data_IF_242985249539
#
_entry.id   IF_242985249539
#
_cell.length_a   1.000
_cell.length_b   1.000
_cell.length_c   1.000
_cell.angle_alpha   90.00
_cell.angle_beta   90.00
_cell.angle_gamma   90.00
#
_symmetry.space_group_name_H-M   'P 1'
#
loop_
_entity.id
_entity.type
_entity.pdbx_description
1 polymer ?
#
# COMPACT_ATOMS: atom_id res chain seq x y z
N UNK A 1 -23.22 49.53 -24.85
CA UNK A 1 -22.89 50.14 -26.44
C UNK A 1 -22.41 49.04 -27.07
N UNK A 2 -22.80 48.46 -28.29
CA UNK A 2 -22.43 47.26 -28.80
C UNK A 2 -21.71 47.91 -30.17
N UNK A 3 -20.82 47.06 -30.37
CA UNK A 3 -20.55 47.13 -32.20
C UNK A 3 -20.03 45.52 -32.47
N UNK A 4 -21.25 45.15 -33.32
CA UNK A 4 -21.25 44.39 -34.42
C UNK A 4 -20.62 44.99 -35.10
N UNK A 5 -20.12 43.48 -36.12
CA UNK A 5 -20.06 43.34 -37.73
C UNK A 5 -19.19 42.43 -37.99
N UNK A 6 -19.89 41.63 -39.00
CA UNK A 6 -20.71 41.06 -39.88
C UNK A 6 -19.73 39.98 -41.15
N UNK A 7 -20.46 39.03 -40.91
CA UNK A 7 -20.39 38.47 -42.15
C UNK A 7 -20.05 38.63 -43.81
N UNK A 8 -19.46 38.01 -44.55
CA UNK A 8 -19.80 37.83 -46.02
C UNK A 8 -19.22 36.54 -46.12
N UNK A 9 -20.01 36.14 -47.49
CA UNK A 9 -20.01 34.56 -47.84
C UNK A 9 -19.25 35.14 -49.08
N UNK A 10 -18.40 34.50 -49.76
CA UNK A 10 -18.37 34.14 -51.64
C UNK A 10 -18.12 32.47 -51.76
N UNK A 11 -18.99 32.04 -52.41
CA UNK A 11 -19.37 31.18 -53.68
C UNK A 11 -18.44 30.31 -53.78
N UNK A 12 -18.15 29.14 -54.00
CA UNK A 12 -18.63 27.95 -55.35
C UNK A 12 -17.09 28.16 -56.08
N UNK A 13 -16.71 27.28 -56.43
CA UNK A 13 -16.20 26.87 -57.75
C UNK A 13 -15.83 25.33 -57.58
N UNK A 14 -16.59 23.90 -57.98
CA UNK A 14 -16.18 22.55 -58.23
C UNK A 14 -14.82 22.20 -59.01
N UNK A 15 -13.63 21.17 -58.30
CA UNK A 15 -13.01 20.50 -59.09
C UNK A 15 -11.94 19.72 -58.13
N UNK A 16 -12.71 18.09 -58.45
CA UNK A 16 -11.69 16.94 -58.67
C UNK A 16 -11.20 16.30 -56.92
N UNK A 17 -11.23 14.95 -57.07
CA UNK A 17 -11.18 13.97 -56.24
C UNK A 17 -9.41 14.23 -56.11
N UNK A 18 -9.23 14.31 -54.85
CA UNK A 18 -8.19 13.78 -53.79
C UNK A 18 -8.26 13.28 -52.72
N UNK A 19 -8.01 12.05 -52.44
CA UNK A 19 -8.52 11.07 -51.11
C UNK A 19 -7.08 11.51 -50.40
N UNK A 20 -7.05 12.41 -49.47
CA UNK A 20 -5.42 12.68 -48.71
C UNK A 20 -6.18 11.70 -47.58
N UNK A 21 -5.53 10.62 -47.34
CA UNK A 21 -5.73 9.69 -46.28
C UNK A 21 -4.72 10.65 -44.97
N UNK A 22 -5.31 11.52 -44.16
CA UNK A 22 -4.90 12.52 -42.62
C UNK A 22 -4.45 10.58 -42.03
N UNK A 23 -3.31 10.25 -41.95
CA UNK A 23 -2.24 10.01 -40.63
C UNK A 23 -2.74 10.70 -39.61
N UNK A 24 -3.72 10.15 -38.71
CA UNK A 24 -3.56 10.57 -36.90
C UNK A 24 -3.08 9.95 -36.52
N UNK A 25 -1.55 10.54 -36.14
CA UNK A 25 -0.60 9.74 -35.46
C UNK A 25 -1.43 10.15 -34.23
N UNK A 26 -1.68 8.97 -33.24
CA UNK A 26 -2.27 8.92 -32.23
C UNK A 26 -1.29 8.97 -31.04
N UNK A 27 -0.93 10.03 -30.25
CA UNK A 27 0.17 9.42 -29.49
C UNK A 27 -0.91 9.41 -28.39
N UNK A 28 -0.35 7.77 -28.82
CA UNK A 28 -0.94 6.76 -27.55
C UNK A 28 0.16 7.15 -25.98
N UNK A 29 0.08 7.19 -25.35
CA UNK A 29 0.09 7.64 -23.60
C UNK A 29 0.93 6.35 -23.37
N UNK A 30 2.59 5.96 -23.53
CA UNK A 30 3.10 5.08 -22.91
C UNK A 30 2.84 4.17 -21.65
N UNK A 31 2.12 4.84 -21.07
CA UNK A 31 1.90 4.46 -19.83
C UNK A 31 0.61 3.33 -19.63
N UNK A 32 -0.32 3.73 -20.73
CA UNK A 32 -1.74 2.57 -20.78
C UNK A 32 -1.53 1.72 -21.52
N UNK A 33 -0.44 1.40 -21.90
CA UNK A 33 -0.27 -0.01 -22.90
C UNK A 33 0.74 -0.58 -22.23
N UNK A 34 1.48 -0.47 -21.16
CA UNK A 34 1.99 -1.53 -20.01
C UNK A 34 1.23 -1.83 -19.39
N UNK A 35 -0.35 -1.86 -18.97
CA UNK A 35 -1.16 -2.56 -18.32
C UNK A 35 -1.86 -3.75 -18.99
N UNK A 36 -2.05 -3.52 -20.30
CA UNK A 36 -2.85 -4.16 -21.24
C UNK A 36 -2.19 -5.43 -21.67
N UNK A 37 -0.90 -5.79 -21.16
CA UNK A 37 -0.08 -6.50 -22.11
C UNK A 37 0.52 -8.02 -20.90
N UNK A 38 0.44 -8.23 -19.53
CA UNK A 38 0.67 -9.36 -18.52
C UNK A 38 -0.30 -10.56 -19.13
N UNK A 39 -0.22 -11.52 -19.56
CA UNK A 39 -0.91 -12.89 -19.21
C UNK A 39 -2.23 -12.50 -17.59
N UNK A 40 -2.89 -12.35 -18.05
CA UNK A 40 -4.02 -12.37 -16.93
C UNK A 40 -3.15 -13.15 -16.00
N UNK A 41 -2.91 -13.23 -14.84
CA UNK A 41 -2.73 -14.13 -13.95
C UNK A 41 -4.25 -14.45 -12.58
N UNK A 42 -4.20 -15.56 -12.64
CA UNK A 42 -5.41 -16.15 -12.43
C UNK A 42 -5.17 -16.45 -10.43
N UNK A 43 -5.76 -15.64 -9.60
CA UNK A 43 -5.69 -15.52 -8.42
C UNK A 43 -6.25 -16.63 -7.34
N UNK A 44 -5.96 -17.27 -7.37
CA UNK A 44 -6.71 -18.84 -6.82
C UNK A 44 -6.10 -18.35 -5.26
N UNK A 45 -6.87 -19.55 -4.08
CA UNK A 45 -6.68 -18.96 -2.76
C UNK A 45 -5.59 -19.56 -2.60
N UNK A 46 -4.62 -20.16 -3.03
CA UNK A 46 -3.38 -20.73 -2.85
C UNK A 46 -2.04 -19.64 -2.94
N UNK A 47 -2.68 -19.15 -4.58
CA UNK A 47 -1.32 -17.45 -4.42
C UNK A 47 -1.70 -16.79 -3.87
N UNK A 48 -3.50 -16.08 -3.47
CA UNK A 48 -3.72 -15.23 -2.65
C UNK A 48 -3.12 -15.44 -1.70
N UNK A 49 -2.93 -16.81 -0.73
CA UNK A 49 -3.14 -16.78 0.48
C UNK A 49 -1.06 -16.56 0.96
N UNK A 50 -0.67 -16.64 -0.17
CA UNK A 50 0.85 -16.19 -0.11
C UNK A 50 1.23 -14.45 -0.44
N UNK A 51 -0.03 -14.03 -0.58
CA UNK A 51 0.47 -12.29 -0.79
C UNK A 51 -0.42 -11.56 0.10
N UNK A 52 0.39 -10.88 1.22
CA UNK A 52 0.12 -9.92 2.23
C UNK A 52 0.79 -8.62 2.43
N UNK A 53 -0.42 -7.67 3.05
CA UNK A 53 0.35 -6.67 3.31
C UNK A 53 0.43 -6.19 4.86
N UNK A 54 1.60 -4.86 5.14
CA UNK A 54 1.31 -4.10 6.69
C UNK A 54 1.89 -3.02 6.11
N UNK A 55 1.55 -2.27 7.19
CA UNK A 55 2.10 -1.28 7.02
C UNK A 55 1.35 0.12 8.46
N UNK A 56 2.37 0.94 8.89
CA UNK A 56 2.19 1.32 9.94
C UNK A 56 1.72 2.98 9.65
N UNK A 57 0.73 3.73 10.36
CA UNK A 57 0.54 5.28 10.55
C UNK A 57 -0.46 5.24 9.27
N UNK A 58 0.00 6.49 8.09
CA UNK A 58 -0.70 6.58 6.87
C UNK A 58 0.02 5.19 6.43
N UNK A 59 1.01 4.25 6.18
CA UNK A 59 1.43 3.03 5.59
C UNK A 59 -0.46 2.13 6.67
N UNK A 60 -0.61 2.07 7.56
CA UNK A 60 -1.27 1.60 8.31
C UNK A 60 -2.84 1.35 7.52
N UNK A 61 -2.95 2.86 7.65
CA UNK A 61 -4.56 2.73 6.47
C UNK A 61 -4.43 2.73 4.97
N UNK A 62 -2.85 2.60 4.10
CA UNK A 62 -2.81 2.63 2.70
C UNK A 62 -2.89 1.24 2.69
N UNK A 63 -2.49 0.01 3.78
CA UNK A 63 -2.33 -1.27 3.68
C UNK A 63 -3.77 -1.70 4.13
N UNK A 64 -4.87 -0.47 5.01
CA UNK A 64 -6.16 -1.38 4.79
C UNK A 64 -6.81 -1.16 3.57
N UNK A 65 -6.22 0.36 2.35
CA UNK A 65 -6.89 0.68 1.26
C UNK A 65 -6.32 -0.56 0.48
N UNK A 66 -5.29 -0.78 0.36
CA UNK A 66 -4.80 -2.10 -0.59
C UNK A 66 -5.22 -3.23 -0.45
N UNK A 67 -5.38 -3.95 0.46
CA UNK A 67 -6.23 -4.98 1.14
C UNK A 67 -7.92 -4.94 0.27
N UNK A 68 -8.86 -3.86 0.73
CA UNK A 68 -9.95 -3.51 0.56
C UNK A 68 -10.03 -3.30 -1.17
N UNK A 69 -9.28 -2.51 -1.44
CA UNK A 69 -9.83 -2.84 -3.05
C UNK A 69 -9.30 -3.84 -3.62
N UNK A 70 -8.03 -4.55 -3.13
CA UNK A 70 -7.72 -6.01 -3.96
C UNK A 70 -7.65 -7.06 -3.29
N UNK A 71 -8.79 -7.26 -2.41
CA UNK A 71 -9.43 -8.81 -1.64
C UNK A 71 -9.23 -9.99 -2.55
N UNK A 72 -9.64 -9.88 -3.75
CA UNK A 72 -8.84 -11.66 -4.52
C UNK A 72 -7.06 -11.48 -4.75
N UNK A 73 -6.67 -10.17 -4.50
CA UNK A 73 -4.99 -10.65 -4.55
C UNK A 73 -4.30 -10.47 -3.23
N UNK A 74 -5.06 -9.98 -2.45
CA UNK A 74 -4.92 -10.34 -1.08
C UNK A 74 -5.09 -11.07 -0.30
N UNK A 75 -4.43 -12.21 0.50
CA UNK A 75 -4.84 -13.10 1.21
C UNK A 75 -4.63 -12.52 3.06
N UNK A 76 -3.97 -11.44 2.77
CA UNK A 76 -4.02 -11.23 4.88
C UNK A 76 -3.08 -9.30 4.66
N UNK A 77 -3.92 -8.80 5.93
CA UNK A 77 -3.05 -7.62 5.88
C UNK A 77 -2.74 -7.24 7.35
N UNK A 78 -2.18 -6.64 7.92
CA UNK A 78 -1.93 -6.02 9.18
C UNK A 78 -1.44 -4.74 9.27
N UNK A 79 -2.10 -4.34 10.36
CA UNK A 79 -1.85 -2.55 10.78
C UNK A 79 -1.99 -2.38 11.72
N UNK A 80 -0.91 -1.25 11.81
CA UNK A 80 0.07 -0.95 12.67
C UNK A 80 -0.53 0.61 12.84
N UNK A 81 -1.04 1.27 13.94
CA UNK A 81 -1.17 2.32 14.63
C UNK A 81 -2.24 2.95 12.83
N UNK A 82 -2.88 2.36 12.70
CA UNK A 82 -3.62 3.07 11.47
C UNK A 82 -5.26 2.72 12.02
N UNK A 83 -6.47 3.31 10.80
CA UNK A 83 -7.70 2.92 11.32
C UNK A 83 -8.79 2.57 10.01
N UNK A 84 -10.03 2.63 9.78
CA UNK A 84 -10.56 2.02 9.22
C UNK A 84 -10.56 2.66 7.58
N UNK A 85 -11.08 1.61 6.72
CA UNK A 85 -11.07 1.83 4.81
C UNK A 85 -11.83 3.33 5.07
N UNK A 86 -11.62 4.36 4.55
CA UNK A 86 -12.28 5.59 3.69
C UNK A 86 -12.65 6.13 4.95
N UNK A 87 -12.02 6.16 6.52
CA UNK A 87 -12.24 6.95 7.30
C UNK A 87 -12.39 8.43 6.93
N UNK A 88 -10.99 9.00 6.13
CA UNK A 88 -10.93 10.60 5.85
C UNK A 88 -11.84 11.12 4.91
N UNK A 89 -12.70 10.29 4.19
CA UNK A 89 -13.63 10.38 3.23
C UNK A 89 -13.06 11.46 1.95
N UNK A 90 -11.68 11.49 2.07
CA UNK A 90 -10.82 12.40 0.85
C UNK A 90 -10.91 13.95 1.59
N UNK A 91 -10.61 14.10 2.82
CA UNK A 91 -10.42 15.36 3.25
C UNK A 91 -9.81 15.32 4.17
N UNK A 92 -8.42 16.04 4.47
CA UNK A 92 -7.50 16.35 5.08
C UNK A 92 -7.80 16.58 6.77
N UNK A 93 -9.14 17.62 6.79
CA UNK A 93 -9.85 18.02 8.01
C UNK A 93 -10.19 16.70 8.67
N UNK A 94 -10.88 15.79 8.05
CA UNK A 94 -11.65 14.72 8.48
C UNK A 94 -10.45 13.67 8.92
N UNK A 95 -9.38 13.59 8.26
CA UNK A 95 -8.09 12.88 8.48
C UNK A 95 -7.89 13.34 9.87
N UNK A 96 -7.13 14.61 9.92
CA UNK A 96 -6.55 15.42 11.02
C UNK A 96 -7.87 14.75 12.18
N UNK A 97 -8.47 15.29 11.95
CA UNK A 97 -10.02 15.44 13.24
C UNK A 97 -10.42 14.01 13.66
N UNK A 98 -11.31 13.66 13.10
CA UNK A 98 -11.98 12.11 13.26
C UNK A 98 -11.31 11.43 13.63
N UNK A 99 -10.32 11.11 12.23
CA UNK A 99 -9.85 9.66 12.15
C UNK A 99 -8.60 9.48 13.11
N UNK A 100 -7.88 10.28 13.30
CA UNK A 100 -6.88 10.34 14.05
C UNK A 100 -6.93 10.51 15.88
N UNK A 101 -8.07 11.72 15.91
CA UNK A 101 -8.83 11.82 17.23
C UNK A 101 -9.67 10.66 17.48
N UNK A 102 -10.33 9.79 16.88
CA UNK A 102 -11.07 8.96 17.22
C UNK A 102 -12.36 9.70 17.79
N UNK A 103 -12.89 10.78 17.65
CA UNK A 103 -14.15 11.53 17.92
C UNK A 103 -15.41 11.38 17.09
N UNK A 104 -16.49 10.48 17.86
CA UNK A 104 -17.43 10.45 17.04
C UNK A 104 -16.92 9.23 15.54
N UNK A 105 -15.87 8.64 16.00
CA UNK A 105 -15.37 7.86 14.90
C UNK A 105 -16.38 6.36 15.05
N UNK A 106 -16.82 5.47 13.90
CA UNK A 106 -18.08 4.71 14.10
C UNK A 106 -17.86 4.19 12.60
N UNK A 107 -17.48 2.27 12.54
CA UNK A 107 -17.06 1.78 11.47
C UNK A 107 -18.51 1.89 10.43
N UNK A 108 -19.44 2.13 10.90
CA UNK A 108 -20.76 1.97 10.26
C UNK A 108 -20.88 2.88 8.58
N UNK A 109 -20.49 3.95 8.83
CA UNK A 109 -20.63 4.83 7.41
C UNK A 109 -19.07 4.26 6.11
N UNK A 110 -18.17 3.56 6.93
CA UNK A 110 -17.11 2.99 6.24
C UNK A 110 -17.47 1.49 5.34
N UNK A 111 -18.11 0.63 6.12
CA UNK A 111 -19.02 -0.58 6.01
C UNK A 111 -20.03 -0.30 4.69
N UNK A 112 -20.81 0.42 5.06
CA UNK A 112 -21.87 0.99 4.27
C UNK A 112 -21.06 1.55 2.26
N UNK A 113 -20.11 2.33 3.07
CA UNK A 113 -19.13 2.95 1.90
C UNK A 113 -18.26 1.77 0.93
N UNK A 114 -18.02 0.86 1.57
CA UNK A 114 -17.15 -0.73 0.78
C UNK A 114 -18.52 -1.39 0.31
N UNK A 115 -19.51 -1.46 0.97
CA UNK A 115 -20.37 -2.45 -0.30
C UNK A 115 -20.99 -1.71 -1.34
N UNK A 116 -21.19 -0.73 -1.02
CA UNK A 116 -21.42 0.60 -2.87
C UNK A 116 -20.68 0.42 -3.20
N UNK A 117 -19.05 0.80 -3.15
CA UNK A 117 -17.84 0.65 -3.78
C UNK A 117 -17.61 -0.43 -4.54
N UNK A 118 -18.06 -1.72 -3.58
CA UNK A 118 -18.20 -3.18 -3.83
C UNK A 118 -18.94 -3.36 -5.42
N UNK A 119 -19.97 -3.10 -4.99
CA UNK A 119 -21.55 -3.01 -5.79
C UNK A 119 -20.65 -2.26 -7.14
N UNK A 120 -20.05 -0.91 -7.41
CA UNK A 120 -19.81 -0.13 -8.51
C UNK A 120 -18.78 -1.28 -9.27
N UNK A 121 -18.24 -2.01 -8.57
CA UNK A 121 -16.94 -2.69 -9.54
C UNK A 121 -16.18 -1.72 -9.14
N UNK A 122 -15.82 -0.72 -8.14
CA UNK A 122 -14.67 0.40 -7.79
C UNK A 122 -13.49 -0.35 -6.86
N UNK A 123 -13.98 -1.62 -6.35
CA UNK A 123 -12.88 -2.51 -5.20
C UNK A 123 -13.52 -3.97 -5.56
N UNK A 124 -12.67 -4.75 -4.50
CA UNK A 124 -13.51 -5.80 -4.72
C UNK A 124 -14.61 -6.23 -4.83
N UNK A 125 -15.50 -7.76 -4.56
CA UNK A 125 -16.12 -7.63 -3.90
C UNK A 125 -15.74 -8.07 -2.60
N UNK A 126 -16.50 -7.25 -1.53
CA UNK A 126 -16.50 -7.64 -0.28
C UNK A 126 -16.13 -8.85 0.59
N UNK A 127 -17.22 -10.16 -0.20
CA UNK A 127 -17.46 -11.18 0.20
C UNK A 127 -15.99 -12.05 0.27
N UNK A 128 -15.12 -11.63 -0.51
CA UNK A 128 -13.66 -12.20 -1.13
C UNK A 128 -12.78 -12.65 0.28
N UNK A 129 -13.39 -11.32 1.04
CA UNK A 129 -12.44 -10.75 2.70
C UNK A 129 -12.34 -12.31 3.41
N UNK A 130 -13.70 -12.78 3.65
CA UNK A 130 -14.14 -13.67 4.15
C UNK A 130 -13.05 -14.98 4.56
N UNK A 131 -11.79 -15.16 3.74
CA UNK A 131 -11.00 -15.88 3.61
C UNK A 131 -9.44 -15.18 4.47
N UNK A 132 -9.71 -13.98 4.63
CA UNK A 132 -8.55 -13.15 4.36
C UNK A 132 -8.05 -13.55 6.18
N UNK A 133 -6.94 -13.01 6.49
CA UNK A 133 -6.31 -12.76 7.62
C UNK A 133 -5.95 -11.35 7.82
N UNK A 134 -6.49 -10.84 9.40
CA UNK A 134 -6.20 -9.50 9.69
C UNK A 134 -5.51 -9.42 10.93
N UNK A 135 -4.32 -8.39 10.92
CA UNK A 135 -3.83 -8.28 12.18
C UNK A 135 -3.55 -6.90 12.56
N UNK A 136 -4.68 -6.59 14.01
CA UNK A 136 -4.16 -5.15 14.09
C UNK A 136 -3.04 -5.15 15.26
N UNK A 137 -1.98 -4.18 15.52
CA UNK A 137 -1.68 -3.53 16.28
C UNK A 137 -2.03 -2.06 16.70
N UNK A 138 -2.67 -1.82 18.10
CA UNK A 138 -2.62 -0.32 18.51
C UNK A 138 -2.52 -0.38 19.59
N UNK A 139 -1.40 0.63 19.78
CA UNK A 139 -0.88 0.89 21.73
C UNK A 139 -2.34 1.85 22.54
N UNK A 140 -2.23 0.92 23.76
CA UNK A 140 -3.73 2.09 24.21
C UNK A 140 -2.71 3.59 24.49
N UNK A 141 -1.53 4.10 24.21
CA UNK A 141 -0.87 4.76 24.81
C UNK A 141 -0.31 5.94 23.47
N UNK A 142 -0.94 5.52 22.53
CA UNK A 142 -1.00 5.90 21.02
C UNK A 142 -1.25 7.84 21.31
N UNK A 143 -0.81 9.14 21.71
CA UNK A 143 -1.02 9.56 21.67
C UNK A 143 -1.35 10.36 19.84
N UNK A 144 -1.12 10.08 19.21
CA UNK A 144 -0.91 10.68 17.85
C UNK A 144 -1.77 10.31 16.99
N UNK A 145 -2.45 9.24 17.13
CA UNK A 145 -3.43 8.19 16.16
C UNK A 145 -4.21 7.33 17.44
N UNK A 146 -5.48 8.20 17.70
CA UNK A 146 -6.17 7.34 19.05
C UNK A 146 -6.76 5.72 19.06
N UNK A 147 -6.18 4.99 19.96
CA UNK A 147 -6.62 3.63 20.23
C UNK A 147 -8.02 3.25 19.90
N UNK A 148 -8.86 4.33 19.50
CA UNK A 148 -10.28 4.17 19.09
C UNK A 148 -10.65 4.36 17.46
N UNK A 149 -9.22 4.71 16.77
CA UNK A 149 -9.22 4.11 15.36
C UNK A 149 -9.10 3.09 15.03
N UNK A 150 -7.93 2.48 16.02
CA UNK A 150 -7.98 0.78 15.86
C UNK A 150 -8.95 -0.04 15.97
N UNK A 151 -9.82 0.32 17.33
CA UNK A 151 -11.34 0.08 17.37
C UNK A 151 -12.26 -0.08 16.46
N UNK A 152 -12.15 0.84 16.08
CA UNK A 152 -12.77 1.24 14.62
C UNK A 152 -12.93 0.76 13.34
N UNK A 153 -11.12 0.19 13.12
CA UNK A 153 -10.63 -0.65 12.39
C UNK A 153 -11.42 -1.96 12.35
N UNK A 154 -11.32 -2.41 13.66
CA UNK A 154 -11.67 -3.87 14.22
C UNK A 154 -12.95 -4.07 14.02
N UNK A 155 -13.99 -3.15 14.10
CA UNK A 155 -14.76 -3.53 13.77
C UNK A 155 -15.39 -3.20 12.22
N UNK A 156 -14.85 -2.66 11.53
CA UNK A 156 -14.44 -2.52 10.35
C UNK A 156 -14.23 -3.85 9.27
N UNK A 157 -13.39 -4.54 10.25
CA UNK A 157 -13.09 -5.71 9.54
C UNK A 157 -14.05 -6.85 10.21
N UNK A 158 -15.05 -7.02 11.41
CA UNK A 158 -15.64 -7.84 11.60
C UNK A 158 -16.60 -8.12 10.96
N UNK A 159 -17.27 -7.09 9.99
CA UNK A 159 -17.97 -6.63 8.79
C UNK A 159 -18.09 -8.15 7.75
N UNK A 160 -16.74 -7.90 7.78
CA UNK A 160 -16.27 -8.77 6.64
C UNK A 160 -15.52 -9.99 6.77
N UNK A 161 -14.99 -10.11 7.80
CA UNK A 161 -13.53 -11.02 8.08
C UNK A 161 -14.27 -11.82 9.54
N UNK A 162 -14.04 -13.47 9.07
CA UNK A 162 -14.58 -14.12 10.60
C UNK A 162 -13.59 -13.58 11.70
N UNK A 163 -14.40 -13.64 13.18
CA UNK A 163 -14.05 -12.85 14.03
C UNK A 163 -12.39 -13.69 14.78
N UNK A 164 -12.38 -15.25 14.12
CA UNK A 164 -10.93 -15.82 14.35
C UNK A 164 -10.29 -15.62 13.38
N UNK A 165 -10.31 -15.14 12.69
CA UNK A 165 -9.40 -14.56 11.34
C UNK A 165 -8.80 -13.07 11.55
N UNK A 166 -9.54 -12.80 12.77
CA UNK A 166 -8.76 -11.58 13.30
C UNK A 166 -8.16 -11.09 14.70
N UNK A 167 -6.75 -10.79 14.68
CA UNK A 167 -6.01 -10.80 15.87
C UNK A 167 -5.66 -9.25 15.80
N UNK A 168 -6.17 -8.91 17.11
CA UNK A 168 -6.16 -7.57 18.07
C UNK A 168 -5.28 -7.37 18.78
N UNK A 169 -3.94 -6.84 18.62
CA UNK A 169 -3.11 -6.42 19.83
C UNK A 169 -3.10 -4.63 20.32
N UNK A 170 -3.26 -4.81 21.75
CA UNK A 170 -3.75 -3.62 22.38
C UNK A 170 -3.22 -3.48 23.91
N UNK A 171 -2.54 -4.18 24.28
CA UNK A 171 -1.67 -4.72 25.53
C UNK A 171 -0.56 -4.18 25.73
N UNK A 172 0.53 -3.48 24.74
CA UNK A 172 1.83 -2.86 24.31
C UNK A 172 1.43 -1.47 24.77
N UNK A 173 2.35 -1.14 25.98
CA UNK A 173 2.35 0.37 25.91
C UNK A 173 3.45 0.99 25.05
N UNK A 174 2.48 1.27 24.38
CA UNK A 174 3.95 2.17 23.69
C UNK A 174 3.42 3.65 22.90
N UNK A 175 4.58 4.66 22.59
CA UNK A 175 4.32 5.42 21.88
C UNK A 175 4.17 5.31 19.84
N UNK A 176 3.39 6.18 19.65
CA UNK A 176 3.14 6.03 18.29
C UNK A 176 4.38 5.73 17.20
N UNK A 177 4.21 4.89 16.60
CA UNK A 177 5.48 4.01 15.85
C UNK A 177 5.18 2.57 15.66
N UNK A 178 6.26 1.90 15.39
CA UNK A 178 6.53 0.38 14.84
C UNK A 178 7.48 -0.05 16.27
N UNK A 179 6.53 -0.71 16.59
CA UNK A 179 7.42 -1.30 17.94
C UNK A 179 8.34 -2.49 17.60
N UNK A 180 9.74 -2.75 17.87
CA UNK A 180 10.72 -3.76 17.57
C UNK A 180 11.22 -4.37 18.68
N UNK A 181 12.00 -5.63 18.55
CA UNK A 181 12.81 -6.06 19.98
C UNK A 181 13.00 -4.72 20.78
N UNK A 182 14.54 -4.05 19.76
CA UNK A 182 15.26 -3.76 20.31
C UNK A 182 15.89 -2.95 19.70
N UNK A 183 15.23 -2.33 18.71
CA UNK A 183 15.49 -1.58 17.74
C UNK A 183 15.34 -0.18 17.63
N UNK A 184 15.73 0.85 17.56
CA UNK A 184 15.17 2.19 17.46
C UNK A 184 15.17 3.26 18.70
N UNK A 185 14.15 4.02 19.31
CA UNK A 185 13.72 5.03 20.41
C UNK A 185 13.30 4.06 21.46
N UNK A 186 13.30 4.83 22.39
CA UNK A 186 12.63 3.89 24.16
C UNK A 186 10.99 3.81 23.57
N UNK A 187 10.34 3.05 24.18
CA UNK A 187 9.34 2.33 23.41
C UNK A 187 8.27 3.33 23.84
N UNK A 188 8.17 4.02 24.72
CA UNK A 188 7.14 5.31 25.85
C UNK A 188 7.72 6.69 24.86
N UNK A 189 8.65 6.65 24.12
CA UNK A 189 8.81 7.97 23.16
C UNK A 189 8.95 8.24 22.43
N UNK A 190 7.79 9.62 22.06
CA UNK A 190 6.89 9.73 21.07
C UNK A 190 8.28 10.63 20.29
N UNK A 191 8.20 10.38 18.66
CA UNK A 191 8.93 11.11 17.69
C UNK A 191 9.51 10.18 17.20
N UNK A 192 10.68 10.67 17.31
CA UNK A 192 12.41 10.40 16.09
C UNK A 192 12.04 9.42 14.86
N UNK A 193 12.19 8.27 14.93
CA UNK A 193 12.33 7.57 13.38
C UNK A 193 11.02 6.89 13.82
N UNK A 194 10.16 7.37 14.41
CA UNK A 194 8.66 5.67 14.88
C UNK A 194 9.02 4.54 14.76
N UNK A 195 10.14 4.32 15.28
CA UNK A 195 10.77 3.15 15.38
C UNK A 195 10.78 2.62 17.13
N UNK A 196 10.52 1.85 17.95
CA UNK A 196 10.21 2.15 19.04
C UNK A 196 10.88 0.24 19.65
N UNK A 197 11.79 0.99 20.43
CA UNK A 197 12.28 -0.07 21.20
C UNK A 197 11.56 -1.11 22.63
N UNK A 198 10.83 -2.00 22.39
CA UNK A 198 9.49 -2.23 23.00
C UNK A 198 9.66 -4.09 23.49
N UNK A 199 10.67 -3.99 23.27
CA UNK A 199 10.76 -5.86 23.40
C UNK A 199 9.93 -6.75 22.71
N UNK A 200 9.05 -6.04 21.71
CA UNK A 200 8.03 -6.87 20.64
C UNK A 200 8.20 -6.93 19.46
N UNK A 201 8.04 -8.45 18.73
CA UNK A 201 8.33 -8.59 17.36
C UNK A 201 7.28 -8.31 16.56
N UNK A 202 6.82 -7.14 16.21
CA UNK A 202 5.70 -7.12 15.56
C UNK A 202 5.73 -7.30 14.09
N UNK A 203 6.93 -7.77 13.42
CA UNK A 203 6.79 -8.73 12.16
C UNK A 203 6.82 -9.55 12.48
N UNK A 204 7.51 -10.43 13.26
CA UNK A 204 7.04 -12.09 13.44
C UNK A 204 5.88 -12.21 14.30
N UNK A 205 5.08 -11.49 14.76
CA UNK A 205 3.59 -11.30 15.16
C UNK A 205 2.50 -11.74 14.14
N UNK A 206 2.66 -10.45 13.38
CA UNK A 206 1.83 -10.37 12.11
C UNK A 206 2.21 -11.21 10.81
N UNK A 207 3.59 -11.38 10.54
CA UNK A 207 4.10 -12.62 9.86
C UNK A 207 3.42 -13.86 10.27
N UNK A 208 3.38 -14.45 11.26
CA UNK A 208 2.87 -15.83 12.02
C UNK A 208 1.07 -15.63 11.68
N UNK A 209 0.72 -14.50 12.55
CA UNK A 209 -0.76 -14.47 12.21
C UNK A 209 -1.35 -15.01 10.56
N UNK A 210 -0.31 -14.03 9.62
CA UNK A 210 -1.01 -13.57 8.11
C UNK A 210 -0.40 -14.88 7.51
N UNK A 211 0.27 -15.79 7.45
CA UNK A 211 1.12 -17.19 7.10
C UNK A 211 1.14 -18.19 7.58
N UNK A 212 0.38 -18.14 9.18
CA UNK A 212 0.79 -19.28 10.21
C UNK A 212 2.23 -20.18 10.68
N UNK A 213 2.17 -21.28 10.37
CA UNK A 213 3.21 -21.54 11.19
C UNK A 213 4.73 -21.17 10.25
N UNK A 214 5.47 -20.76 10.88
CA UNK A 214 7.04 -19.98 10.38
C UNK A 214 8.10 -20.53 11.14
N UNK A 215 8.71 -20.81 10.35
CA UNK A 215 10.27 -21.19 10.81
C UNK A 215 10.97 -20.37 11.71
N UNK A 216 11.44 -20.33 12.84
CA UNK A 216 12.23 -19.25 13.31
C UNK A 216 12.77 -18.30 12.54
N UNK A 217 13.07 -17.05 13.35
CA UNK A 217 13.43 -16.11 12.65
C UNK A 217 15.06 -16.30 12.24
N UNK A 218 16.12 -15.95 11.52
CA UNK A 218 17.01 -15.69 11.24
C UNK A 218 17.78 -14.52 12.25
N UNK A 219 19.15 -15.47 13.20
CA UNK A 219 19.63 -14.32 13.90
C UNK A 219 20.14 -13.16 13.12
N UNK A 220 20.49 -13.05 12.00
CA UNK A 220 20.94 -11.83 11.39
C UNK A 220 20.28 -11.80 9.88
N UNK A 221 19.30 -10.61 9.47
CA UNK A 221 19.18 -10.63 8.02
C UNK A 221 21.02 -10.92 6.44
N UNK A 222 20.91 -11.32 6.00
CA UNK A 222 22.07 -11.23 4.68
C UNK A 222 21.28 -10.10 4.23
N UNK A 223 23.02 -9.60 4.70
CA UNK A 223 22.71 -7.94 3.43
C UNK A 223 22.61 -7.75 2.21
N UNK A 224 23.17 -8.81 1.28
CA UNK A 224 22.99 -9.06 -0.48
C UNK A 224 21.80 -9.27 -0.78
N UNK A 225 21.30 -9.67 0.14
CA UNK A 225 19.35 -10.34 0.05
C UNK A 225 19.05 -8.77 -0.29
N UNK A 226 18.99 -8.02 0.45
CA UNK A 226 18.47 -6.16 0.28
C UNK A 226 18.90 -5.93 -0.66
N UNK A 227 17.83 -5.80 -1.55
CA UNK A 227 18.52 -5.04 -3.10
C UNK A 227 17.73 -3.59 -3.15
N UNK A 228 17.91 -2.65 -3.87
CA UNK A 228 17.49 -1.86 -4.72
C UNK A 228 16.14 -1.81 -6.06
N UNK A 229 14.82 -1.42 -5.68
CA UNK A 229 13.89 -2.14 -6.82
C UNK A 229 13.79 -0.92 -7.45
N UNK A 230 13.65 -0.58 -8.99
CA UNK A 230 12.91 0.63 -10.04
C UNK A 230 11.21 0.39 -9.80
N UNK A 231 10.89 1.55 -8.82
CA UNK A 231 9.71 1.75 -8.81
C UNK A 231 8.52 2.00 -10.03
N UNK A 232 9.32 3.15 -10.80
CA UNK A 232 8.46 3.77 -12.12
C UNK A 232 8.26 2.97 -12.87
N UNK A 233 7.96 1.98 -13.11
CA UNK A 233 7.22 0.94 -13.89
C UNK A 233 6.15 0.37 -13.10
N UNK A 234 5.96 0.88 -11.87
CA UNK A 234 4.44 0.52 -11.06
C UNK A 234 3.40 1.72 -10.49
N UNK A 235 4.04 2.69 -10.72
CA UNK A 235 3.12 3.53 -10.36
C UNK A 235 2.48 4.73 -11.36
N UNK A 236 1.39 5.17 -11.18
CA UNK A 236 1.37 6.32 -12.16
C UNK A 236 1.98 7.69 -11.81
N UNK A 237 2.15 8.78 -12.77
CA UNK A 237 2.53 10.30 -12.67
C UNK A 237 1.67 10.43 -11.60
N UNK A 238 2.16 11.25 -10.57
CA UNK A 238 1.65 12.35 -9.36
C UNK A 238 0.69 11.53 -8.72
N UNK A 239 2.03 9.88 -8.04
CA UNK A 239 1.61 9.43 -7.10
C UNK A 239 2.51 9.63 -5.60
N UNK A 240 3.19 10.54 -5.73
CA UNK A 240 4.74 10.75 -5.41
C UNK A 240 5.26 9.77 -4.59
N UNK A 241 5.45 8.55 -5.21
CA UNK A 241 6.12 7.47 -5.22
C UNK A 241 7.69 7.85 -5.95
N UNK A 242 8.89 7.58 -5.05
CA UNK A 242 10.08 7.89 -5.16
C UNK A 242 10.61 6.74 -6.44
N UNK A 243 11.38 7.10 -7.27
CA UNK A 243 12.13 6.33 -8.60
C UNK A 243 12.67 5.01 -7.95
N UNK A 244 12.79 4.67 -6.46
CA UNK A 244 13.51 3.50 -6.12
C UNK A 244 13.19 3.25 -4.95
N UNK A 245 12.79 1.82 -4.62
CA UNK A 245 12.26 1.46 -3.40
C UNK A 245 13.26 0.11 -2.80
N UNK A 246 13.03 -0.71 -1.99
CA UNK A 246 13.74 -1.57 -1.84
C UNK A 246 12.93 -3.56 -1.62
N UNK A 247 13.60 -3.89 -1.83
CA UNK A 247 13.10 -5.48 -1.47
C UNK A 247 14.17 -6.24 -1.10
N UNK A 248 13.65 -7.02 0.00
CA UNK A 248 14.66 -8.56 0.69
C UNK A 248 14.27 -9.79 -0.23
N UNK A 249 14.92 -10.22 -0.83
CA UNK A 249 14.63 -11.51 -1.77
C UNK A 249 15.32 -12.29 -1.03
N UNK A 250 14.77 -13.51 0.20
CA UNK A 250 15.92 -14.08 0.00
C UNK A 250 16.54 -15.56 -0.95
N UNK A 251 18.06 -15.87 -0.07
CA UNK A 251 18.37 -16.85 -0.92
C UNK A 251 17.54 -18.09 -1.66
N UNK A 252 16.67 -18.58 -0.82
CA UNK A 252 16.18 -19.58 -1.64
C UNK A 252 14.70 -19.14 -2.72
N UNK A 253 14.94 -17.99 -2.69
CA UNK A 253 13.37 -17.26 -2.91
C UNK A 253 14.29 -16.77 -5.27
N UNK A 254 15.70 -16.67 -5.19
CA UNK A 254 16.79 -16.68 -6.08
C UNK A 254 17.07 -18.15 -6.93
N UNK A 255 16.50 -18.31 -8.22
CA UNK A 255 16.62 -17.61 -9.51
C UNK A 255 14.75 -17.21 -9.84
N UNK A 256 14.07 -18.18 -9.33
CA UNK A 256 12.97 -17.69 -9.57
C UNK A 256 11.96 -18.04 -8.16
N UNK A 257 11.12 -17.48 -7.96
CA UNK A 257 10.19 -16.95 -6.43
C UNK A 257 9.32 -17.93 -6.44
N UNK A 258 9.59 -19.30 -7.70
CA UNK A 258 8.31 -20.31 -6.91
C UNK A 258 8.47 -20.62 -5.27
N UNK A 259 6.88 -21.08 -5.51
CA UNK A 259 6.57 -21.06 -4.07
C UNK A 259 7.00 -19.71 -2.60
N UNK A 260 7.31 -19.10 -2.82
CA UNK A 260 7.58 -17.65 -2.08
C UNK A 260 6.79 -16.89 -1.74
N UNK A 261 6.40 -16.15 -0.71
CA UNK A 261 5.67 -15.71 -0.44
C UNK A 261 5.91 -14.00 -1.08
N UNK A 262 4.91 -13.31 -0.37
CA UNK A 262 4.96 -11.92 -1.12
C UNK A 262 4.16 -11.06 0.03
N UNK A 263 5.45 -10.47 0.98
CA UNK A 263 4.51 -9.33 1.83
C UNK A 263 5.42 -7.91 1.55
N UNK A 264 4.27 -6.98 1.10
CA UNK A 264 4.78 -5.78 1.24
C UNK A 264 4.10 -4.65 2.28
N UNK A 265 5.42 -4.13 2.81
CA UNK A 265 5.75 -3.24 3.81
C UNK A 265 5.83 -1.95 3.43
N UNK A 266 4.59 -1.18 4.17
CA UNK A 266 4.51 0.31 4.27
C UNK A 266 4.48 0.80 5.40
N UNK A 267 5.55 1.92 5.09
CA UNK A 267 6.08 2.78 5.68
C UNK A 267 5.28 3.47 6.59
N UNK A 268 5.45 4.61 7.41
CA UNK A 268 4.39 5.86 7.78
C UNK A 268 5.00 6.90 7.47
N UNK A 269 4.67 8.07 8.06
CA UNK A 269 5.23 9.40 7.50
C UNK A 269 6.60 9.41 8.12
N UNK A 270 7.64 9.90 7.57
CA UNK A 270 8.72 10.42 7.88
C UNK A 270 9.81 9.31 8.08
N UNK A 271 9.03 8.01 7.32
CA UNK A 271 9.72 7.00 7.87
C UNK A 271 10.58 6.54 6.16
N UNK A 272 10.34 7.01 5.13
CA UNK A 272 10.43 6.80 3.79
C UNK A 272 12.02 7.07 3.90
N UNK A 273 12.41 6.48 2.38
CA UNK A 273 14.02 6.44 2.13
C UNK A 273 14.21 8.14 2.46
N UNK A 274 13.92 8.95 2.31
CA UNK A 274 14.32 10.77 2.29
C UNK A 274 14.64 10.76 3.40
N UNK A 275 13.66 10.06 4.81
CA UNK A 275 14.04 10.70 5.94
C UNK A 275 15.15 9.90 6.70
N UNK A 276 14.72 8.92 6.56
CA UNK A 276 15.56 7.76 7.07
C UNK A 276 16.93 6.65 6.53
N UNK A 277 16.58 6.74 5.62
CA UNK A 277 17.78 5.97 4.14
C UNK A 277 16.79 4.84 3.95
N UNK A 278 17.66 3.71 4.59
CA UNK A 278 17.42 2.25 4.34
C UNK A 278 16.96 1.74 6.06
N UNK A 279 16.69 3.07 7.35
CA UNK A 279 16.36 2.51 8.68
C UNK A 279 15.65 1.45 9.10
N UNK A 280 14.41 2.22 8.70
CA UNK A 280 12.96 1.17 8.49
C UNK A 280 13.25 0.05 7.60
N UNK A 281 13.62 -0.33 6.42
CA UNK A 281 13.51 -1.42 5.72
C UNK A 281 14.53 -2.34 6.82
N UNK A 282 15.98 -1.63 7.51
CA UNK A 282 16.93 -2.53 7.96
C UNK A 282 16.43 -3.26 9.60
N UNK A 283 15.51 -2.19 10.07
CA UNK A 283 14.94 -1.99 11.59
C UNK A 283 13.83 -2.81 11.88
N UNK A 284 12.45 -2.80 11.02
CA UNK A 284 11.26 -3.04 11.29
C UNK A 284 11.36 -4.49 11.15
N UNK A 285 12.38 -5.50 11.13
CA UNK A 285 12.05 -6.90 11.63
C UNK A 285 12.25 -7.62 10.67
N UNK A 286 11.87 -7.39 9.72
CA UNK A 286 10.97 -8.22 8.34
C UNK A 286 12.02 -9.24 7.87
N UNK A 287 13.43 -8.66 7.47
CA UNK A 287 14.12 -9.63 6.81
C UNK A 287 14.54 -10.37 7.09
N UNK A 288 14.88 -10.69 8.92
CA UNK A 288 15.22 -12.03 9.43
C UNK A 288 14.00 -13.42 9.40
N UNK A 289 12.48 -12.49 9.57
CA UNK A 289 11.96 -13.79 9.10
C UNK A 289 11.60 -14.12 7.12
N UNK A 290 11.92 -13.33 6.85
CA UNK A 290 11.97 -13.28 5.40
C UNK A 290 13.19 -14.39 4.99
N UNK A 291 14.30 -14.45 5.35
CA UNK A 291 15.35 -15.05 5.07
C UNK A 291 14.95 -16.78 5.46
N UNK A 292 13.84 -17.26 6.78
CA UNK A 292 14.19 -18.26 6.66
C UNK A 292 12.80 -18.73 6.12
N UNK A 293 11.84 -17.93 6.05
CA UNK A 293 10.60 -17.96 5.57
C UNK A 293 10.00 -18.01 3.96
N UNK A 294 11.16 -17.74 3.06
CA UNK A 294 11.00 -17.42 2.03
C UNK A 294 9.87 -16.53 1.55
N UNK A 295 10.32 -15.50 2.39
CA UNK A 295 8.94 -14.26 1.86
C UNK A 295 10.18 -12.94 1.35
N UNK A 296 9.28 -12.51 0.45
CA UNK A 296 9.83 -11.67 -0.38
C UNK A 296 9.62 -10.07 0.30
N UNK A 297 10.19 -9.49 1.06
CA UNK A 297 9.30 -8.29 1.48
C UNK A 297 9.72 -7.36 0.47
N UNK A 298 8.79 -6.59 -0.08
CA UNK A 298 8.71 -5.20 -0.73
C UNK A 298 8.41 -4.18 -0.04
N UNK A 299 9.49 -2.88 0.19
CA UNK A 299 9.11 -2.05 0.84
C UNK A 299 9.12 -0.64 -0.26
N UNK A 300 7.86 -0.15 -0.88
CA UNK A 300 7.84 0.69 -1.80
C UNK A 300 7.56 2.10 -0.90
N UNK A 301 8.37 3.25 -1.61
CA UNK A 301 9.01 4.28 -0.92
C UNK A 301 8.57 5.61 -1.71
N UNK A 302 8.17 6.43 -0.79
CA UNK A 302 7.40 7.99 -0.79
C UNK A 302 8.07 8.98 -1.06
N UNK A 303 8.19 10.21 -1.62
CA UNK A 303 9.21 10.88 -1.91
C UNK A 303 7.66 12.74 -1.29
N UNK A 304 8.42 13.57 -0.32
CA UNK A 304 7.64 14.59 -0.18
C UNK A 304 7.29 15.57 -1.08
N UNK A 305 6.20 15.94 -0.98
CA UNK A 305 5.84 16.92 -1.76
C UNK A 305 5.60 18.35 -1.20
N UNK A 306 4.58 19.48 -1.97
CA UNK A 306 4.47 20.47 -1.41
C UNK A 306 2.87 20.02 -0.23
N UNK A 307 2.42 19.39 -0.77
CA UNK A 307 1.16 18.85 -0.61
C UNK A 307 1.56 17.70 0.93
N UNK A 308 2.57 17.08 0.50
CA UNK A 308 2.89 16.37 1.44
C UNK A 308 4.14 16.12 1.87
N UNK A 309 4.31 17.09 2.97
CA UNK A 309 5.80 17.29 3.34
C UNK A 309 6.55 15.99 4.20
N UNK A 310 5.94 15.51 4.16
CA UNK A 310 6.19 14.22 5.26
C UNK A 310 6.16 13.29 4.84
N UNK A 311 6.21 13.02 3.31
CA UNK A 311 6.11 11.78 2.93
C UNK A 311 5.48 10.37 2.97
N UNK A 312 3.90 10.98 3.34
CA UNK A 312 2.62 10.05 4.17
C UNK A 312 1.98 8.97 2.93
N UNK A 313 1.88 8.51 3.12
CA UNK A 313 0.92 7.19 2.21
C UNK A 313 -0.48 8.09 2.05
N UNK A 314 -1.18 8.27 0.84
CA UNK A 314 -2.45 8.81 0.65
C UNK A 314 -3.32 8.07 0.94
N UNK A 315 -3.99 8.48 2.35
CA UNK A 315 -4.93 8.07 3.56
C UNK A 315 -6.14 9.23 3.27
N UNK A 316 -6.22 10.43 2.60
CA UNK A 316 -7.15 11.89 2.87
C UNK A 316 -7.30 12.17 1.43
N UNK A 317 -6.74 11.65 0.16
CA UNK A 317 -7.19 12.18 -0.97
C UNK A 317 -6.12 12.86 -1.99
N UNK A 318 -5.18 13.16 -1.45
CA UNK A 318 -3.98 14.23 -2.08
C UNK A 318 -3.56 13.76 -2.97
N UNK A 319 -3.40 12.80 -4.13
CA UNK A 319 -3.42 11.72 -5.33
C UNK A 319 -4.35 12.28 -5.97
N UNK A 320 -5.47 12.25 -5.91
CA UNK A 320 -7.06 12.08 -6.22
C UNK A 320 -8.22 11.59 -5.87
N UNK A 321 -9.73 12.10 -5.86
CA UNK A 321 -10.60 11.75 -5.34
C UNK A 321 -11.10 9.83 -4.87
N UNK A 322 -10.14 9.34 -5.80
CA UNK A 322 -10.22 8.22 -5.82
C UNK A 322 -8.91 7.24 -5.30
N UNK A 323 -8.59 7.72 -4.65
CA UNK A 323 -7.04 7.43 -3.51
C UNK A 323 -7.29 6.14 -2.95
N UNK A 324 -8.17 5.78 -2.88
CA UNK A 324 -8.60 4.40 -2.01
C UNK A 324 -9.36 3.71 -2.83
N UNK A 325 -9.45 3.79 -3.94
CA UNK A 325 -10.65 2.81 -5.26
C UNK A 325 -9.21 2.09 -5.46
N UNK A 326 -9.48 0.80 -6.90
CA UNK A 326 -8.35 0.02 -7.59
C UNK A 326 -8.14 1.04 -8.48
N UNK A 327 -8.66 2.25 -8.95
CA UNK A 327 -7.96 3.27 -9.68
C UNK A 327 -7.12 4.28 -8.76
N UNK A 328 -7.54 4.18 -7.86
CA UNK A 328 -6.06 5.19 -7.16
C UNK A 328 -4.73 5.09 -7.42
N UNK A 329 -3.89 5.91 -7.62
CA UNK A 329 -2.45 6.01 -8.19
C UNK A 329 -1.67 4.63 -7.15
N UNK A 330 -1.91 5.08 -5.85
CA UNK A 330 -0.59 4.47 -5.03
C UNK A 330 -1.35 2.97 -4.76
N UNK A 331 -2.02 2.66 -4.30
CA UNK A 331 -3.56 1.06 -4.58
C UNK A 331 -3.34 0.28 -5.51
N UNK A 332 -3.38 1.23 -6.30
CA UNK A 332 -2.95 0.80 -7.98
C UNK A 332 -1.53 0.19 -8.27
N UNK A 333 -0.77 1.00 -7.60
CA UNK A 333 0.96 0.78 -7.75
C UNK A 333 1.04 -0.35 -6.94
N UNK A 334 0.78 -0.88 -5.63
CA UNK A 334 0.81 -1.58 -5.07
C UNK A 334 0.02 -2.98 -5.61
N UNK A 335 -1.11 -2.64 -6.14
CA UNK A 335 -1.50 -3.80 -6.89
C UNK A 335 -0.77 -4.45 -8.36
N UNK A 336 -0.14 -3.49 -8.97
CA UNK A 336 1.41 -3.66 -10.23
C UNK A 336 2.28 -4.52 -9.46
N UNK A 337 2.81 -4.13 -8.37
CA UNK A 337 3.73 -5.04 -7.54
C UNK A 337 3.34 -6.85 -7.33
N UNK A 338 2.18 -6.43 -6.92
CA UNK A 338 1.87 -7.99 -6.43
C UNK A 338 1.30 -9.04 -8.04
N UNK A 339 1.42 -8.42 -8.87
CA UNK A 339 0.97 -8.82 -10.29
C UNK A 339 2.08 -8.78 -10.85
N UNK A 340 3.08 -8.34 -10.51
CA UNK A 340 4.80 -8.52 -11.31
C UNK A 340 5.40 -9.60 -10.07
N UNK A 341 5.39 -9.58 -9.21
CA UNK A 341 5.37 -10.84 -8.19
C UNK A 341 4.92 -12.17 -8.53
N UNK A 342 3.44 -12.33 -8.81
CA UNK A 342 2.81 -13.32 -9.49
C UNK A 342 2.85 -14.11 -10.41
N UNK A 343 3.50 -12.63 -11.82
CA UNK A 343 3.94 -13.54 -13.22
C UNK A 343 5.54 -13.48 -12.86
N UNK A 344 6.36 -13.60 -11.99
CA UNK A 344 7.64 -13.79 -11.39
C UNK A 344 8.72 -13.07 -12.49
N UNK A 345 7.84 -11.26 -12.47
CA UNK A 345 8.60 -10.39 -13.02
C UNK A 345 9.39 -9.37 -12.22
N UNK A 346 8.71 -9.42 -11.15
CA UNK A 346 9.46 -8.64 -10.10
C UNK A 346 10.83 -8.26 -9.80
N UNK A 347 11.51 -9.13 -9.79
CA UNK A 347 12.87 -8.96 -10.19
C UNK A 347 12.95 -9.43 -11.03
N UNK A 348 12.82 -9.16 -12.15
CA UNK A 348 13.45 -8.97 -13.62
C UNK A 348 13.67 -7.77 -14.29
N UNK A 349 15.22 -7.73 -14.73
CA UNK A 349 15.48 -6.73 -15.31
C UNK A 349 15.51 -5.87 -14.27
N UNK A 350 15.67 -5.92 -12.84
CA UNK A 350 16.46 -4.92 -12.07
C UNK A 350 18.08 -4.80 -11.64
N UNK A 351 18.80 -4.04 -12.57
CA UNK A 351 19.99 -4.33 -12.20
C UNK A 351 20.35 -3.46 -10.91
N UNK A 352 20.67 -4.11 -9.78
CA UNK A 352 21.23 -3.21 -8.78
C UNK A 352 22.41 -2.49 -8.73
N UNK A 353 22.43 -1.07 -8.65
CA UNK A 353 23.66 -0.79 -8.53
C UNK A 353 24.59 -0.98 -7.72
N UNK A 354 25.84 -1.67 -7.60
CA UNK A 354 27.01 -1.97 -6.38
C UNK A 354 27.12 -0.34 -5.99
N UNK A 355 26.55 -0.19 -4.87
CA UNK A 355 27.10 1.25 -4.15
C UNK A 355 28.69 0.71 -3.38
#
# INVERSE_FOLDING_TARGET
>A
MPSRFFCRLCKRSLGIAGVALLAIAACGDKSQQVADSLPGVEYDAALRSRISVSGVSSGGYMAVQAHVAYAEKIGGAAIVAGGPYHCAEGEVKIALGKCMTGADLTAEPMISFAKEAAAAGAISVVDVMQDARVWIYHSPDDALVSPQAGEALAEFYRAFVPAESIAVVNDIESAHGWATIDAGIACDEQGGDYINACDYDTAGALLRHLHGDLQPRADVAVNDNLVTIDLSGFFGSGSNIANAGFAYVPSACRPAAVDCRLHVAIHGCVQGAEFLEDRFVRQAGFNEWAETNRVVVVYPQLESSLFNPKGCWDWWGYTGDDYDLRSGKQVAGISAIIDAFASGTLLQGQTVPKR
#
